data_IF_620365366784
#
_entry.id   IF_620365366784
#
_cell.length_a   1.000
_cell.length_b   1.000
_cell.length_c   1.000
_cell.angle_alpha   90.00
_cell.angle_beta   90.00
_cell.angle_gamma   90.00
#
_symmetry.space_group_name_H-M   'P 1'
#
loop_
_entity.id
_entity.type
_entity.pdbx_description
1 polymer ?
#
# COMPACT_ATOMS: atom_id res chain seq x y z
N UNK A 1 -6.65 18.93 13.09
CA UNK A 1 -6.48 17.54 12.21
C UNK A 1 -6.56 17.56 10.35
N UNK A 2 -5.74 17.92 9.86
CA UNK A 2 -6.33 18.05 8.34
C UNK A 2 -7.16 16.47 7.88
N UNK A 3 -7.51 16.84 6.86
CA UNK A 3 -8.08 15.30 6.04
C UNK A 3 -6.99 14.20 5.40
N UNK A 4 -6.03 14.78 5.24
CA UNK A 4 -4.75 13.64 4.98
C UNK A 4 -4.59 13.42 6.47
N UNK A 5 -4.30 13.90 7.27
CA UNK A 5 -3.89 13.33 8.44
C UNK A 5 -5.01 12.40 8.99
N UNK A 6 -6.22 12.32 9.06
CA UNK A 6 -7.16 11.36 9.12
C UNK A 6 -7.35 10.27 8.49
N UNK A 7 -6.56 10.57 7.05
CA UNK A 7 -6.54 9.68 6.20
C UNK A 7 -5.47 8.92 6.49
N UNK A 8 -4.49 8.99 6.85
CA UNK A 8 -3.30 8.30 6.75
C UNK A 8 -3.40 7.58 8.38
N UNK A 9 -4.26 7.83 9.62
CA UNK A 9 -4.64 7.27 10.80
C UNK A 9 -5.46 6.48 10.59
N UNK A 10 -6.81 6.62 9.80
CA UNK A 10 -7.46 5.60 9.30
C UNK A 10 -6.74 4.27 8.23
N UNK A 11 -5.97 4.86 7.51
CA UNK A 11 -5.56 3.76 7.00
C UNK A 11 -4.37 2.79 7.75
N UNK A 12 -3.91 3.52 8.98
CA UNK A 12 -2.81 2.78 10.07
C UNK A 12 -3.38 2.24 11.05
N UNK A 13 -4.72 2.60 11.56
CA UNK A 13 -5.43 1.62 11.97
C UNK A 13 -5.94 0.32 11.13
N UNK A 14 -6.34 0.82 9.72
CA UNK A 14 -6.90 -0.73 9.17
C UNK A 14 -5.41 -1.67 8.50
N UNK A 15 -4.74 -1.26 9.17
CA UNK A 15 -3.03 -2.10 8.45
C UNK A 15 -2.51 -2.15 9.81
N UNK A 16 -2.95 -2.88 10.93
CA UNK A 16 -2.37 -3.26 11.85
C UNK A 16 -1.36 -4.47 11.77
N UNK A 17 -0.22 -4.61 12.30
CA UNK A 17 0.67 -5.59 12.35
C UNK A 17 -0.30 -7.15 13.67
N UNK A 18 -0.19 -7.61 12.94
CA UNK A 18 -0.12 -8.95 13.51
C UNK A 18 0.76 -10.14 13.65
N UNK A 19 1.30 -10.02 14.69
CA UNK A 19 2.21 -11.21 15.22
C UNK A 19 1.50 -12.82 15.85
N UNK A 20 2.32 -13.61 15.23
CA UNK A 20 1.95 -15.05 16.04
C UNK A 20 3.46 -15.48 15.73
N UNK A 21 3.66 -16.47 17.08
CA UNK A 21 5.00 -17.32 17.08
C UNK A 21 6.17 -17.53 15.74
N UNK A 22 4.96 -18.01 15.12
CA UNK A 22 5.35 -18.23 12.92
C UNK A 22 5.57 -17.30 12.11
N UNK A 23 4.60 -16.26 12.26
CA UNK A 23 3.99 -15.53 11.08
C UNK A 23 3.53 -14.02 11.41
N UNK A 24 4.17 -12.84 10.69
CA UNK A 24 3.82 -11.75 10.64
C UNK A 24 2.85 -11.40 9.41
N UNK A 25 1.67 -10.87 9.94
CA UNK A 25 0.76 -10.37 8.71
C UNK A 25 0.12 -9.28 8.89
N UNK A 26 -0.66 -8.49 8.19
CA UNK A 26 -1.26 -7.01 7.95
C UNK A 26 -2.92 -7.63 8.77
N UNK A 27 -3.43 -6.84 8.94
CA UNK A 27 -4.74 -6.94 9.35
C UNK A 27 -5.81 -7.36 8.27
N UNK A 28 -5.38 -5.98 6.79
CA UNK A 28 -5.50 -6.32 5.87
C UNK A 28 -5.19 -7.61 5.29
N UNK A 29 -5.06 -8.69 5.24
CA UNK A 29 -4.86 -10.08 5.20
C UNK A 29 -3.43 -10.37 4.53
N UNK A 30 -2.42 -9.47 3.90
CA UNK A 30 -1.42 -9.52 3.45
C UNK A 30 -0.31 -10.48 4.29
N UNK A 31 0.50 -10.94 4.02
CA UNK A 31 1.07 -12.10 4.41
C UNK A 31 2.90 -10.48 4.12
N UNK A 32 3.26 -10.51 5.25
CA UNK A 32 4.49 -9.47 5.32
C UNK A 32 6.19 -9.78 5.51
N UNK A 33 6.24 -11.65 5.96
CA UNK A 33 6.83 -11.64 6.56
C UNK A 33 7.54 -11.20 7.64
N UNK A 34 9.12 -10.98 8.59
CA UNK A 34 9.23 -10.37 9.89
C UNK A 34 9.21 -9.11 9.42
N UNK A 35 9.56 -8.13 8.59
CA UNK A 35 9.83 -7.05 8.50
C UNK A 35 9.26 -6.22 7.60
N UNK A 36 8.42 -6.54 6.96
CA UNK A 36 7.58 -5.65 5.33
C UNK A 36 6.24 -5.58 5.67
N UNK A 37 5.49 -5.56 7.06
CA UNK A 37 4.77 -4.43 7.75
C UNK A 37 4.64 -3.05 7.30
N UNK A 38 5.94 -2.71 8.24
CA UNK A 38 6.41 -0.77 7.63
C UNK A 38 6.46 0.00 6.05
N UNK A 39 6.70 -1.22 5.02
CA UNK A 39 7.04 -0.83 3.62
C UNK A 39 5.33 -1.29 3.04
N UNK A 40 4.77 -2.34 3.36
CA UNK A 40 2.98 -2.33 3.02
C UNK A 40 2.58 -1.12 3.46
N UNK A 41 2.62 -0.37 5.29
CA UNK A 41 1.83 0.22 5.99
C UNK A 41 2.05 2.02 4.98
N UNK A 42 3.53 1.86 4.45
CA UNK A 42 3.77 3.24 3.98
C UNK A 42 3.01 2.97 2.05
N UNK A 43 2.91 1.82 1.30
CA UNK A 43 2.45 1.70 0.50
C UNK A 43 1.03 1.72 0.60
N UNK A 44 0.30 1.23 1.52
CA UNK A 44 -1.32 1.51 1.11
C UNK A 44 -1.27 2.68 1.97
N UNK A 45 -0.68 3.45 2.55
CA UNK A 45 -0.52 5.34 2.75
C UNK A 45 -0.72 6.07 1.31
N UNK A 46 0.43 5.40 0.56
CA UNK A 46 0.76 6.50 -0.55
C UNK A 46 -0.05 5.74 -1.58
N UNK A 47 -1.25 5.13 -1.55
CA UNK A 47 -2.16 4.77 -2.22
C UNK A 47 -3.54 5.74 -1.92
N UNK A 48 -3.59 5.64 -0.31
CA UNK A 48 -4.86 6.26 -0.16
C UNK A 48 -4.38 7.95 -0.21
N UNK A 49 -3.36 8.37 -0.09
CA UNK A 49 -3.02 9.68 -0.21
C UNK A 49 -3.25 10.08 -1.93
N UNK A 50 -3.35 9.21 -2.60
CA UNK A 50 -3.17 9.17 -4.18
C UNK A 50 -1.91 9.69 -5.02
N UNK A 51 -1.02 8.98 -3.99
CA UNK A 51 0.59 9.45 -4.33
C UNK A 51 0.89 8.10 -5.25
N UNK A 52 -0.03 6.56 -5.21
CA UNK A 52 0.03 5.95 -6.21
C UNK A 52 -1.32 5.12 -7.24
N UNK A 53 -1.11 5.42 -8.36
CA UNK A 53 -2.02 4.82 -9.10
C UNK A 53 -2.31 3.51 -9.99
N UNK A 54 -3.05 2.95 -10.29
CA UNK A 54 -3.41 1.81 -10.13
C UNK A 54 -3.73 1.77 -11.95
N UNK A 55 -2.43 1.19 -12.59
CA UNK A 55 -1.94 0.83 -13.83
C UNK A 55 -2.33 -0.24 -14.34
N UNK A 56 -2.76 -0.72 -15.31
CA UNK A 56 -3.26 -1.97 -16.22
C UNK A 56 -1.79 -2.68 -16.11
N UNK A 57 -1.25 -3.41 -16.12
CA UNK A 57 -0.21 -4.29 -16.64
C UNK A 57 -0.16 -4.76 -17.70
N UNK A 58 0.72 -3.71 -18.64
CA UNK A 58 0.55 -4.16 -20.47
C UNK A 58 1.53 -5.08 -20.45
N UNK A 59 1.19 -6.59 -21.16
CA UNK A 59 2.49 -7.52 -21.58
C UNK A 59 2.19 -8.93 -21.37
N UNK A 60 1.01 -9.12 -20.47
CA UNK A 60 0.93 -10.41 -19.98
C UNK A 60 -1.09 -10.52 -20.59
N UNK A 61 -1.44 -11.53 -21.13
CA UNK A 61 -2.75 -11.24 -21.48
C UNK A 61 -3.62 -12.31 -20.32
N UNK A 62 -3.10 -12.65 -19.12
CA UNK A 62 -3.79 -14.32 -18.53
C UNK A 62 -3.71 -13.59 -17.21
N UNK A 63 -3.74 -12.24 -16.90
CA UNK A 63 -4.24 -11.67 -15.85
C UNK A 63 -4.69 -10.45 -15.58
N UNK A 64 -6.22 -10.60 -16.18
CA UNK A 64 -7.36 -9.69 -16.20
C UNK A 64 -7.81 -9.11 -15.62
N UNK A 65 -6.76 -8.57 -14.25
CA UNK A 65 -7.14 -8.18 -12.79
C UNK A 65 -6.36 -7.94 -12.38
N UNK A 66 -5.07 -7.68 -12.79
CA UNK A 66 -3.59 -7.41 -12.10
C UNK A 66 -3.31 -5.90 -12.34
N UNK A 67 -3.90 -5.25 -11.88
CA UNK A 67 -3.18 -3.82 -11.47
C UNK A 67 -1.94 -3.63 -11.02
N UNK A 68 -1.21 -3.01 -11.40
CA UNK A 68 0.39 -2.49 -10.73
C UNK A 68 -0.37 -1.02 -10.49
N UNK A 69 0.02 -0.59 -8.95
CA UNK A 69 0.64 0.44 -8.29
C UNK A 69 2.26 1.26 -8.99
N UNK A 70 2.20 2.31 -9.45
CA UNK A 70 2.83 3.25 -9.23
C UNK A 70 3.20 4.32 -8.99
N UNK A 71 4.08 4.76 -9.11
CA UNK A 71 3.87 6.39 -8.55
C UNK A 71 3.93 7.66 -9.37
N UNK A 72 2.93 8.36 -8.86
CA UNK A 72 2.63 9.53 -9.79
C UNK A 72 2.97 10.88 -9.18
N UNK A 73 4.22 10.79 -8.27
CA UNK A 73 5.16 11.95 -8.29
C UNK A 73 5.90 11.99 -9.84
N UNK A 74 5.67 12.59 -10.76
CA UNK A 74 6.15 13.22 -11.62
C UNK A 74 6.81 14.55 -11.01
N UNK A 75 8.05 14.64 -10.51
CA UNK A 75 8.65 15.44 -9.98
C UNK A 75 8.34 16.73 -10.78
N UNK A 76 7.76 18.02 -9.91
CA UNK A 76 7.68 19.29 -10.77
C UNK A 76 9.50 19.32 -11.08
N UNK A 77 9.56 19.43 -11.98
CA UNK A 77 10.91 19.76 -12.07
C UNK A 77 10.71 21.76 -12.60
N UNK A 78 11.03 22.50 -11.55
CA UNK A 78 10.84 24.03 -11.30
C UNK A 78 12.20 23.81 -11.98
#
# INVERSE_FOLDING_TARGET
MSDAQKLIADVARQHTRLESVHKVWCTCGKWEGRTGHAEHLAAEIDKALGGLRSQPCHGIPIYAGMRRWVSGWSEVQS
#
